data_IF_192544847664
#
_entry.id   IF_192544847664
#
_cell.length_a   1.000
_cell.length_b   1.000
_cell.length_c   1.000
_cell.angle_alpha   90.00
_cell.angle_beta   90.00
_cell.angle_gamma   90.00
#
_symmetry.space_group_name_H-M   'P 1'
#
loop_
_entity.id
_entity.type
_entity.pdbx_description
1 polymer ?
#
# COMPACT_ATOMS: atom_id res chain seq x y z
N UNK A 1 -33.86 26.40 -20.59
CA UNK A 1 -32.62 26.79 -20.27
C UNK A 1 -31.52 26.42 -20.89
N UNK A 2 -30.89 27.12 -21.77
CA UNK A 2 -29.73 26.55 -22.69
C UNK A 2 -29.07 25.70 -21.60
N UNK A 3 -28.82 24.00 -22.11
CA UNK A 3 -27.42 23.58 -21.32
C UNK A 3 -26.12 24.08 -22.45
N UNK A 4 -25.08 25.07 -22.22
CA UNK A 4 -24.29 24.70 -22.24
C UNK A 4 -23.31 23.41 -21.99
N UNK A 5 -23.41 22.72 -23.08
CA UNK A 5 -22.21 21.76 -23.34
C UNK A 5 -21.18 22.08 -23.59
N UNK A 6 -20.24 21.71 -22.31
CA UNK A 6 -18.87 21.94 -22.64
C UNK A 6 -18.22 21.20 -23.63
N UNK A 7 -17.75 21.99 -24.18
CA UNK A 7 -17.12 21.24 -25.81
C UNK A 7 -15.49 21.08 -25.08
N UNK A 8 -15.41 19.16 -25.26
CA UNK A 8 -13.87 19.29 -25.15
C UNK A 8 -13.40 19.45 -26.06
N UNK A 9 -11.77 19.85 -25.92
CA UNK A 9 -10.92 19.81 -26.96
C UNK A 9 -10.79 18.87 -27.88
N UNK A 10 -11.10 19.13 -29.17
CA UNK A 10 -10.68 17.55 -30.02
C UNK A 10 -9.63 16.93 -29.61
N UNK A 11 -9.99 15.39 -29.34
CA UNK A 11 -9.11 14.52 -29.43
C UNK A 11 -8.88 14.37 -27.62
N UNK A 12 -9.60 15.36 -26.83
CA UNK A 12 -9.81 14.83 -25.32
C UNK A 12 -10.58 13.49 -25.22
N UNK A 13 -10.05 12.44 -24.78
CA UNK A 13 -10.69 11.24 -24.04
C UNK A 13 -11.52 12.00 -22.39
N UNK A 14 -12.83 11.92 -22.39
CA UNK A 14 -13.57 12.19 -21.23
C UNK A 14 -12.78 11.15 -19.49
N UNK A 15 -12.12 10.19 -20.08
CA UNK A 15 -11.40 9.70 -18.84
C UNK A 15 -10.63 10.38 -18.74
N UNK A 16 -9.74 11.41 -18.65
CA UNK A 16 -8.78 12.58 -18.42
C UNK A 16 -8.60 13.24 -17.15
N UNK A 17 -9.95 13.83 -17.06
CA UNK A 17 -10.09 15.00 -16.18
C UNK A 17 -10.25 14.47 -14.30
N UNK A 18 -10.90 12.98 -13.60
CA UNK A 18 -11.07 12.64 -12.74
C UNK A 18 -9.52 12.08 -11.86
N UNK A 19 -8.88 11.65 -12.67
CA UNK A 19 -7.84 11.46 -11.70
C UNK A 19 -7.26 12.53 -10.77
N UNK A 20 -7.28 13.48 -11.46
CA UNK A 20 -6.33 14.20 -11.20
C UNK A 20 -6.75 14.87 -9.54
N UNK A 21 -8.45 15.23 -9.61
CA UNK A 21 -9.30 15.64 -8.52
C UNK A 21 -9.07 14.67 -7.36
N UNK A 22 -9.10 13.76 -7.43
CA UNK A 22 -8.99 12.46 -6.47
C UNK A 22 -7.62 12.62 -6.09
N UNK A 23 -7.08 12.55 -6.80
CA UNK A 23 -5.28 12.24 -6.05
C UNK A 23 -4.71 14.13 -5.85
N UNK A 24 -5.15 15.00 -6.51
CA UNK A 24 -5.06 16.61 -5.21
C UNK A 24 -5.99 16.76 -4.37
N UNK A 25 -6.71 16.66 -4.41
CA UNK A 25 -7.54 16.12 -3.06
C UNK A 25 -7.04 14.99 -1.48
N UNK A 26 -6.45 13.68 -2.28
CA UNK A 26 -5.63 13.31 -1.00
C UNK A 26 -4.40 13.94 -1.16
N UNK A 27 -3.46 14.30 -1.64
CA UNK A 27 -2.33 14.72 -1.98
C UNK A 27 -2.48 16.42 -1.80
N UNK A 28 -2.60 17.29 -1.38
CA UNK A 28 -3.13 19.13 -1.57
C UNK A 28 -1.59 19.35 -2.23
N UNK A 29 -1.67 20.06 -2.83
CA UNK A 29 -0.49 21.08 -3.72
C UNK A 29 0.58 21.97 -2.25
N UNK A 30 -0.38 22.18 -1.23
CA UNK A 30 0.50 22.97 -0.28
C UNK A 30 1.72 21.45 0.36
N UNK A 31 0.28 20.52 0.61
CA UNK A 31 1.72 19.43 1.01
C UNK A 31 2.55 19.28 0.32
N UNK A 32 2.64 19.19 -1.27
CA UNK A 32 3.60 18.29 -2.34
C UNK A 32 4.31 20.06 -1.87
N UNK A 33 4.28 20.66 -1.99
CA UNK A 33 5.32 22.28 -1.81
C UNK A 33 6.08 22.08 -0.96
N UNK A 34 5.64 21.76 -0.07
CA UNK A 34 6.23 21.54 1.44
C UNK A 34 7.31 20.18 1.59
N UNK A 35 6.73 19.09 0.96
CA UNK A 35 7.76 18.40 0.73
C UNK A 35 8.41 18.61 0.06
N UNK A 36 8.50 19.21 -1.51
CA UNK A 36 9.48 19.64 -2.49
C UNK A 36 10.56 20.29 -1.72
N UNK A 37 10.30 21.15 -0.75
CA UNK A 37 11.20 22.55 0.01
C UNK A 37 12.05 21.77 0.95
N UNK A 38 11.35 20.83 1.45
CA UNK A 38 12.00 20.03 2.54
C UNK A 38 13.11 18.88 1.80
N UNK A 39 12.86 18.82 0.85
CA UNK A 39 13.80 18.04 -0.27
C UNK A 39 14.92 18.75 -0.97
N UNK A 40 14.54 19.94 -1.01
CA UNK A 40 15.67 20.50 -1.68
C UNK A 40 15.08 20.69 -3.24
N UNK A 41 14.10 19.87 -3.74
CA UNK A 41 13.70 20.03 -5.06
C UNK A 41 12.47 20.83 -5.76
N UNK A 42 12.31 22.00 -4.84
CA UNK A 42 11.28 22.81 -5.52
C UNK A 42 11.87 23.58 -6.56
N UNK A 43 11.10 23.84 -7.66
CA UNK A 43 11.60 24.85 -9.10
C UNK A 43 12.01 26.24 -8.74
N UNK A 44 13.58 26.40 -8.87
CA UNK A 44 14.17 27.51 -8.67
C UNK A 44 13.72 28.80 -10.14
N UNK A 45 13.43 27.75 -11.38
CA UNK A 45 13.00 29.01 -12.34
C UNK A 45 11.99 28.32 -12.72
N UNK A 46 11.26 29.01 -13.86
CA UNK A 46 9.90 28.81 -14.49
C UNK A 46 10.63 28.10 -15.52
N UNK A 47 9.77 26.46 -15.84
CA UNK A 47 9.85 25.70 -16.40
C UNK A 47 8.70 24.89 -17.12
N UNK A 48 8.16 24.60 -18.35
CA UNK A 48 7.39 24.01 -18.77
C UNK A 48 6.91 22.99 -17.99
N UNK A 49 7.73 21.71 -17.37
CA UNK A 49 7.41 20.81 -15.90
C UNK A 49 7.96 21.35 -15.27
N UNK A 50 7.53 21.97 -14.16
CA UNK A 50 7.68 22.49 -12.63
C UNK A 50 7.96 21.17 -11.75
N UNK A 51 8.54 20.87 -10.57
CA UNK A 51 8.52 19.95 -9.90
C UNK A 51 7.35 19.34 -9.10
N UNK A 52 6.20 20.50 -8.73
CA UNK A 52 4.74 19.99 -7.95
C UNK A 52 4.39 19.32 -9.35
N UNK A 53 4.60 19.97 -10.97
CA UNK A 53 3.48 18.92 -11.41
C UNK A 53 4.13 17.60 -11.93
N UNK A 54 5.27 17.19 -11.97
CA UNK A 54 6.59 16.17 -11.89
C UNK A 54 5.60 15.05 -10.86
N UNK A 55 5.51 15.58 -9.45
CA UNK A 55 4.80 14.63 -8.90
C UNK A 55 3.53 14.46 -9.08
N UNK A 56 2.55 14.75 -9.40
CA UNK A 56 1.25 14.34 -9.52
C UNK A 56 1.41 13.79 -11.40
N UNK A 57 2.11 14.39 -12.01
CA UNK A 57 2.63 13.25 -13.19
C UNK A 57 2.86 11.75 -12.83
N UNK A 58 3.99 11.60 -11.56
CA UNK A 58 4.73 10.51 -11.54
C UNK A 58 2.44 9.80 -10.48
N UNK A 59 2.34 10.15 -10.40
CA UNK A 59 1.04 9.52 -9.35
C UNK A 59 0.04 8.78 -10.34
N UNK A 60 -0.06 10.04 -11.74
CA UNK A 60 -0.71 9.96 -12.48
C UNK A 60 -0.48 8.51 -13.45
N UNK A 61 0.81 8.63 -14.09
CA UNK A 61 1.66 7.23 -14.42
C UNK A 61 0.80 6.04 -13.86
N UNK A 62 0.51 5.34 -12.35
CA UNK A 62 0.02 4.23 -12.32
C UNK A 62 -1.27 4.47 -12.48
N UNK A 63 -2.42 5.58 -12.42
CA UNK A 63 -3.49 5.74 -13.07
C UNK A 63 -3.48 4.91 -14.41
N UNK A 64 -2.64 5.20 -15.39
CA UNK A 64 -2.67 5.10 -16.93
C UNK A 64 -1.24 4.25 -17.28
N UNK A 65 -1.31 3.32 -16.62
CA UNK A 65 -0.15 2.29 -16.95
C UNK A 65 -0.25 1.87 -18.37
N UNK A 66 -1.41 1.96 -19.55
CA UNK A 66 -1.26 1.23 -20.54
C UNK A 66 -0.88 2.44 -21.58
N UNK A 67 -1.19 3.54 -21.20
CA UNK A 67 -0.42 4.40 -22.02
C UNK A 67 0.25 5.54 -22.08
N UNK A 68 0.92 6.33 -23.33
CA UNK A 68 2.19 6.42 -23.67
C UNK A 68 2.33 7.45 -22.58
N UNK A 69 3.91 7.93 -22.05
CA UNK A 69 4.13 8.84 -20.87
C UNK A 69 3.60 10.47 -21.57
N UNK A 70 3.80 10.73 -22.70
CA UNK A 70 3.35 12.05 -23.36
C UNK A 70 1.63 11.93 -23.43
N UNK A 71 1.03 10.95 -23.36
CA UNK A 71 -0.34 10.97 -23.16
C UNK A 71 -0.64 11.17 -22.06
N UNK A 72 -0.25 10.64 -21.06
CA UNK A 72 -0.61 10.97 -19.72
C UNK A 72 -0.27 12.03 -19.39
N UNK A 73 1.02 12.87 -19.41
CA UNK A 73 1.34 14.17 -19.06
C UNK A 73 0.19 14.88 -20.13
N UNK A 74 -0.40 14.82 -21.19
CA UNK A 74 -1.45 15.54 -21.44
C UNK A 74 -2.92 15.99 -21.39
N UNK A 75 -2.84 14.31 -19.93
CA UNK A 75 -4.23 14.31 -19.73
C UNK A 75 -4.45 14.74 -17.89
N UNK A 76 -2.61 15.33 -17.65
CA UNK A 76 -2.87 15.54 -16.54
C UNK A 76 -2.27 17.15 -16.63
N UNK A 77 -2.38 17.89 -17.74
CA UNK A 77 -2.12 18.99 -17.90
C UNK A 77 -3.25 19.69 -18.08
N UNK A 78 -4.30 19.33 -19.33
CA UNK A 78 -5.19 19.72 -19.19
C UNK A 78 -6.21 19.79 -17.81
N UNK A 79 -6.24 18.85 -17.05
CA UNK A 79 -6.94 18.93 -15.62
C UNK A 79 -6.16 20.04 -14.81
N UNK A 80 -5.22 20.31 -15.18
CA UNK A 80 -4.40 21.35 -14.33
C UNK A 80 -4.55 22.30 -14.85
N UNK A 81 -4.78 22.64 -16.32
CA UNK A 81 -4.79 23.81 -16.36
C UNK A 81 -6.58 24.42 -16.24
N UNK A 82 -7.24 23.37 -16.09
CA UNK A 82 -8.90 23.72 -15.18
C UNK A 82 -8.30 24.23 -13.70
N UNK A 83 -7.89 23.57 -13.67
CA UNK A 83 -7.55 24.36 -11.90
C UNK A 83 -6.77 25.72 -11.66
N UNK A 84 -5.62 25.87 -12.36
CA UNK A 84 -4.91 26.74 -12.09
C UNK A 84 -5.54 27.96 -13.22
N UNK A 85 -5.63 27.73 -14.17
CA UNK A 85 -6.46 29.22 -15.09
C UNK A 85 -6.66 28.74 -16.63
N UNK A 86 -7.99 28.69 -17.41
CA UNK A 86 -8.35 28.02 -18.12
C UNK A 86 -7.53 28.41 -19.81
N UNK A 87 -6.96 30.28 -19.18
CA UNK A 87 -6.18 30.94 -20.48
C UNK A 87 -4.70 30.84 -20.71
N UNK A 88 -4.33 29.86 -19.40
CA UNK A 88 -2.57 29.68 -19.45
C UNK A 88 -2.28 28.46 -20.42
N UNK A 89 -1.65 28.60 -21.76
CA UNK A 89 -1.48 27.32 -22.88
C UNK A 89 -0.08 26.50 -21.83
N UNK A 90 -0.71 25.46 -21.41
CA UNK A 90 0.42 24.45 -20.76
C UNK A 90 0.60 24.12 -22.47
N UNK A 91 2.21 24.06 -22.35
CA UNK A 91 2.81 23.11 -23.76
C UNK A 91 3.23 21.76 -23.07
N UNK A 92 2.83 20.87 -23.63
CA UNK A 92 2.99 19.15 -23.42
C UNK A 92 4.57 19.20 -24.40
N UNK A 93 5.23 18.94 -23.39
CA UNK A 93 6.75 18.87 -23.39
C UNK A 93 6.83 17.20 -23.94
N UNK A 94 7.89 17.02 -24.79
CA UNK A 94 8.55 15.68 -25.47
C UNK A 94 9.13 14.65 -24.35
N UNK A 95 9.28 13.34 -25.03
CA UNK A 95 9.37 12.54 -24.19
C UNK A 95 10.64 12.31 -23.61
N UNK A 96 11.78 13.31 -24.09
CA UNK A 96 12.98 13.48 -23.42
C UNK A 96 12.94 14.42 -22.15
N UNK A 97 12.24 15.58 -22.91
CA UNK A 97 11.92 16.70 -21.23
C UNK A 97 10.80 15.91 -19.89
N UNK A 98 10.18 15.23 -20.28
CA UNK A 98 9.72 14.45 -19.29
C UNK A 98 10.02 13.47 -18.34
N UNK A 99 11.07 12.70 -19.12
CA UNK A 99 12.36 11.93 -18.41
C UNK A 99 13.09 12.87 -17.52
N UNK A 100 13.61 13.97 -18.46
CA UNK A 100 14.93 14.85 -17.22
C UNK A 100 13.89 15.60 -16.03
N UNK A 101 12.75 16.00 -16.67
CA UNK A 101 11.52 16.49 -15.97
C UNK A 101 11.97 15.85 -14.16
N UNK A 102 11.62 13.99 -14.81
CA UNK A 102 11.22 13.23 -13.76
C UNK A 102 12.70 12.90 -12.62
N UNK A 103 13.76 13.16 -13.93
CA UNK A 103 15.31 12.74 -13.10
C UNK A 103 15.53 13.46 -12.08
N UNK A 104 15.03 14.89 -12.38
CA UNK A 104 15.87 16.42 -11.56
C UNK A 104 14.85 16.19 -10.17
N UNK A 105 13.61 15.92 -10.31
CA UNK A 105 12.50 15.49 -9.18
C UNK A 105 13.32 14.79 -7.92
N UNK A 106 13.93 13.46 -9.03
CA UNK A 106 14.90 11.91 -8.27
C UNK A 106 13.46 11.16 -7.18
N UNK A 107 13.85 10.10 -7.10
CA UNK A 107 12.78 9.57 -5.68
C UNK A 107 12.69 10.42 -4.13
N UNK A 108 13.39 10.56 -3.75
CA UNK A 108 13.42 11.39 -2.27
C UNK A 108 12.09 12.00 -2.32
N UNK A 109 11.79 12.93 -2.52
CA UNK A 109 10.53 13.66 -3.07
C UNK A 109 9.07 12.64 -3.04
N UNK A 110 9.25 11.85 -4.03
CA UNK A 110 8.02 11.24 -3.73
C UNK A 110 8.22 10.04 -2.60
N UNK A 111 8.95 9.46 -2.30
CA UNK A 111 9.37 8.83 -1.25
C UNK A 111 8.67 9.38 0.18
N UNK A 112 9.03 10.54 0.13
CA UNK A 112 8.64 11.44 1.33
C UNK A 112 7.51 12.04 1.81
N UNK A 113 6.53 12.17 0.38
CA UNK A 113 4.99 12.62 0.17
C UNK A 113 4.43 11.29 0.67
N UNK A 114 4.91 9.76 -0.04
CA UNK A 114 3.86 8.69 0.62
C UNK A 114 4.33 8.13 1.97
N UNK A 115 5.38 8.51 2.41
CA UNK A 115 5.80 8.24 4.06
C UNK A 115 4.97 9.05 4.97
N UNK A 116 4.85 10.47 4.08
CA UNK A 116 3.77 11.39 5.08
C UNK A 116 2.32 11.78 4.94
N UNK A 117 1.85 11.36 4.04
CA UNK A 117 0.13 11.18 3.48
C UNK A 117 -0.31 9.55 4.02
N UNK A 118 0.68 8.58 3.05
CA UNK A 118 -0.23 7.25 3.05
C UNK A 118 -0.34 6.48 4.52
N UNK A 119 -1.15 6.48 5.72
CA UNK A 119 -1.29 6.24 6.63
C UNK A 119 -2.74 5.32 6.85
N UNK A 120 -3.35 4.79 7.67
CA UNK A 120 -4.52 4.48 8.44
C UNK A 120 -5.28 5.34 8.01
N UNK A 121 -6.32 4.95 7.86
CA UNK A 121 -7.59 5.74 7.14
C UNK A 121 -8.59 5.53 8.27
N UNK A 122 -8.69 4.24 9.13
CA UNK A 122 -9.83 3.71 9.41
C UNK A 122 -10.18 4.80 10.72
N UNK A 123 -11.93 4.75 10.77
CA UNK A 123 -12.02 5.05 11.57
C UNK A 123 -13.46 4.23 12.66
N UNK A 124 -13.55 4.41 13.77
CA UNK A 124 -14.25 3.21 14.99
C UNK A 124 -15.65 3.16 14.36
N UNK A 125 -15.91 3.81 13.05
CA UNK A 125 -17.48 3.17 12.18
C UNK A 125 -16.81 2.33 11.36
N UNK A 126 -15.78 2.07 10.75
CA UNK A 126 -15.08 1.33 9.75
C UNK A 126 -15.21 -0.20 9.70
N UNK A 127 -16.05 -0.68 9.01
CA UNK A 127 -16.41 -1.93 9.02
C UNK A 127 -15.37 -3.24 8.31
N UNK A 128 -14.92 -4.03 9.28
CA UNK A 128 -13.97 -4.98 9.22
C UNK A 128 -12.48 -4.41 9.93
N UNK A 129 -12.41 -3.12 10.33
CA UNK A 129 -11.01 -2.60 10.56
C UNK A 129 -10.59 -2.76 11.92
N UNK A 130 -11.73 -3.08 12.55
CA UNK A 130 -11.60 -3.58 14.07
C UNK A 130 -11.78 -4.64 14.81
N UNK A 131 -11.06 -5.15 15.76
CA UNK A 131 -11.08 -6.37 16.51
C UNK A 131 -10.80 -5.89 17.92
N UNK A 132 -12.32 -5.31 18.58
CA UNK A 132 -12.61 -4.99 19.82
C UNK A 132 -11.74 -3.40 19.87
N UNK A 133 -10.75 -3.05 20.69
CA UNK A 133 -10.12 -2.12 20.86
C UNK A 133 -9.05 -1.80 19.72
N UNK A 134 -8.75 -3.16 18.97
CA UNK A 134 -7.05 -3.13 18.28
C UNK A 134 -7.56 -2.90 16.55
N UNK A 135 -7.08 -1.30 16.33
CA UNK A 135 -7.05 -1.50 14.82
C UNK A 135 -6.00 -2.48 14.04
N UNK A 136 -7.00 -3.38 13.41
CA UNK A 136 -6.28 -4.71 12.40
C UNK A 136 -5.15 -4.27 11.48
N UNK A 137 -3.88 -4.67 11.70
CA UNK A 137 -2.80 -4.48 10.62
C UNK A 137 -2.42 -5.67 10.14
N UNK A 138 -2.26 -5.93 9.07
CA UNK A 138 -0.95 -7.08 7.95
C UNK A 138 0.04 -7.42 8.11
N UNK A 139 0.92 -8.06 8.04
CA UNK A 139 2.21 -7.78 7.52
C UNK A 139 2.73 -8.63 6.38
N UNK A 140 3.00 -8.16 5.36
CA UNK A 140 3.45 -9.01 4.14
C UNK A 140 4.29 -8.53 2.99
N UNK A 141 4.71 -9.19 2.11
CA UNK A 141 5.32 -8.85 1.15
C UNK A 141 5.23 -9.04 0.00
N UNK A 142 5.49 -8.24 -1.23
CA UNK A 142 5.58 -9.10 -2.52
C UNK A 142 6.56 -8.34 -3.74
N UNK A 143 6.64 -8.95 -4.63
CA UNK A 143 7.31 -8.59 -5.92
C UNK A 143 6.31 -8.15 -6.80
N UNK A 144 7.13 -6.76 -8.10
CA UNK A 144 6.75 -6.66 -9.00
C UNK A 144 8.09 -6.51 -10.34
N UNK A 145 7.83 -6.75 -11.23
CA UNK A 145 8.78 -6.67 -12.29
C UNK A 145 9.13 -5.16 -12.94
N UNK A 146 9.77 -5.28 -13.31
CA UNK A 146 10.74 -3.97 -13.60
C UNK A 146 11.20 -3.97 -15.21
N UNK A 147 11.07 -2.60 -15.89
CA UNK A 147 11.96 -3.27 -17.60
C UNK A 147 13.03 -3.57 -17.71
N UNK A 148 13.12 -4.57 -18.11
CA UNK A 148 14.05 -5.41 -18.60
C UNK A 148 15.70 -4.14 -19.26
N UNK A 149 16.29 -3.28 -18.69
CA UNK A 149 16.77 -2.67 -18.50
C UNK A 149 18.16 -3.09 -17.78
N UNK A 150 19.43 -3.13 -17.96
CA UNK A 150 20.75 -3.55 -17.41
C UNK A 150 21.14 -3.28 -16.32
N UNK A 151 20.56 -1.32 -16.13
CA UNK A 151 21.05 -0.74 -14.47
C UNK A 151 19.67 -1.39 -13.79
N UNK A 152 18.42 -1.71 -14.24
CA UNK A 152 17.44 -2.04 -13.12
C UNK A 152 17.91 -3.35 -13.07
N UNK A 153 18.37 -4.47 -13.44
CA UNK A 153 19.18 -5.48 -13.05
C UNK A 153 20.45 -5.64 -12.25
N UNK A 154 21.15 -4.97 -12.00
CA UNK A 154 22.55 -4.73 -11.60
C UNK A 154 21.93 -4.33 -10.45
N UNK A 155 20.51 -3.44 -10.05
CA UNK A 155 20.30 -2.79 -8.79
C UNK A 155 19.35 -3.67 -7.75
N UNK A 156 18.37 -4.63 -9.12
CA UNK A 156 17.31 -5.04 -8.27
C UNK A 156 17.32 -6.20 -8.40
N UNK A 157 18.25 -7.24 -9.21
CA UNK A 157 18.47 -8.69 -9.45
C UNK A 157 16.85 -9.36 -9.92
N UNK A 158 17.49 -10.46 -10.97
CA UNK A 158 16.28 -10.95 -11.20
C UNK A 158 15.92 -12.52 -10.53
N UNK A 159 14.61 -12.90 -10.61
CA UNK A 159 14.37 -14.61 -9.94
C UNK A 159 15.39 -15.27 -11.06
N UNK A 160 15.84 -16.40 -9.59
CA UNK A 160 16.50 -17.65 -10.54
C UNK A 160 15.36 -18.62 -11.69
N UNK A 161 15.95 -18.84 -12.43
CA UNK A 161 15.10 -19.62 -13.59
C UNK A 161 15.90 -21.18 -13.40
N UNK A 162 15.06 -22.31 -13.29
CA UNK A 162 15.37 -23.42 -13.52
C UNK A 162 15.76 -23.68 -15.11
N UNK A 163 15.35 -23.02 -15.85
CA UNK A 163 15.52 -23.09 -17.56
C UNK A 163 16.08 -21.93 -18.26
N UNK A 164 16.83 -20.89 -17.61
CA UNK A 164 17.11 -19.71 -18.16
C UNK A 164 16.86 -18.55 -17.66
N UNK A 165 17.35 -17.24 -18.36
CA UNK A 165 17.50 -15.94 -17.53
C UNK A 165 15.95 -15.92 -18.26
N UNK A 166 14.36 -16.07 -18.37
CA UNK A 166 13.32 -15.45 -18.96
C UNK A 166 12.87 -14.42 -18.25
N UNK A 167 13.25 -14.10 -16.98
CA UNK A 167 12.11 -13.16 -16.06
C UNK A 167 12.67 -12.03 -15.82
N UNK A 168 11.60 -11.12 -15.88
CA UNK A 168 12.25 -9.50 -15.49
C UNK A 168 13.02 -9.19 -14.16
N UNK A 169 13.97 -8.49 -14.16
CA UNK A 169 14.33 -8.19 -12.83
C UNK A 169 13.53 -7.21 -11.59
N UNK A 170 13.35 -7.48 -11.00
CA UNK A 170 12.06 -7.49 -9.44
C UNK A 170 12.91 -6.71 -8.70
N UNK A 171 11.89 -5.65 -8.03
CA UNK A 171 11.69 -5.09 -6.77
C UNK A 171 11.19 -5.69 -5.81
N UNK A 172 11.48 -5.80 -4.64
CA UNK A 172 10.76 -6.69 -3.54
C UNK A 172 10.09 -5.17 -2.95
N UNK A 173 9.09 -5.53 -1.78
CA UNK A 173 8.45 -4.85 -1.03
C UNK A 173 8.17 -5.67 -0.01
N UNK A 174 7.56 -4.78 1.14
CA UNK A 174 7.04 -4.75 2.29
C UNK A 174 6.28 -4.25 3.32
N UNK A 175 4.89 -4.30 2.67
CA UNK A 175 3.96 -3.54 3.68
C UNK A 175 3.34 -3.66 4.61
N UNK A 176 2.53 -2.73 5.55
CA UNK A 176 1.75 -3.26 6.46
C UNK A 176 0.35 -2.92 5.32
N UNK A 177 -0.82 -3.47 5.89
CA UNK A 177 -1.99 -3.42 5.26
C UNK A 177 -3.02 -2.94 6.42
N UNK A 178 -3.67 -2.11 6.60
CA UNK A 178 -4.64 -1.41 7.28
C UNK A 178 -6.21 -2.49 6.56
N UNK A 179 -6.11 -3.32 7.57
CA UNK A 179 -7.48 -4.26 6.97
C UNK A 179 -8.53 -3.63 7.13
N UNK A 180 -9.67 -4.09 5.92
CA UNK A 180 -10.81 -3.37 6.52
C UNK A 180 -10.83 -2.45 5.31
N UNK A 181 -9.97 -1.29 5.16
CA UNK A 181 -9.70 -0.53 4.65
C UNK A 181 -9.06 -1.19 3.06
N UNK A 182 -8.03 -1.80 3.18
CA UNK A 182 -6.36 -2.27 2.07
C UNK A 182 -5.67 -1.18 2.15
N UNK A 183 -5.93 -0.24 2.80
CA UNK A 183 -4.76 0.45 2.44
C UNK A 183 -3.19 -0.20 3.20
N UNK A 184 -2.33 0.37 1.66
CA UNK A 184 -1.15 -0.21 2.24
C UNK A 184 -0.08 0.91 2.82
N UNK A 185 0.70 0.92 3.78
CA UNK A 185 1.29 1.81 4.78
C UNK A 185 2.48 1.36 5.19
N UNK A 186 3.62 2.34 5.45
CA UNK A 186 5.04 2.09 5.38
C UNK A 186 5.83 1.08 5.10
N UNK A 187 5.30 1.35 3.92
CA UNK A 187 6.25 0.14 2.54
C UNK A 187 7.56 0.37 2.97
N UNK A 188 8.17 -0.61 2.64
CA UNK A 188 10.14 -0.81 2.68
C UNK A 188 10.17 -1.12 1.12
N UNK A 189 11.08 -0.69 0.50
CA UNK A 189 11.36 -1.77 -1.09
C UNK A 189 13.12 -1.43 -1.30
N UNK A 190 12.82 -2.84 -1.71
CA UNK A 190 14.55 -2.83 -2.02
C UNK A 190 14.44 -3.81 -3.20
N UNK A 191 16.01 -4.04 -4.00
CA UNK A 191 15.76 -4.99 -4.84
C UNK A 191 15.87 -6.52 -4.05
N UNK A 192 15.75 -7.36 -4.86
CA UNK A 192 15.59 -8.80 -4.54
C UNK A 192 16.22 -9.63 -3.86
N UNK A 193 17.76 -9.22 -3.62
CA UNK A 193 19.16 -9.07 -2.56
C UNK A 193 18.47 -9.47 -1.20
N UNK A 194 18.02 -8.07 -1.27
CA UNK A 194 17.32 -8.08 0.34
C UNK A 194 16.30 -8.90 0.61
N UNK A 195 16.57 -9.74 1.63
CA UNK A 195 15.33 -10.66 2.12
C UNK A 195 14.30 -9.60 2.86
N UNK A 196 13.22 -10.09 2.44
CA UNK A 196 11.55 -9.75 3.36
C UNK A 196 11.80 -9.19 4.98
N UNK A 197 12.29 -10.47 5.55
CA UNK A 197 12.68 -9.70 6.90
C UNK A 197 12.97 -8.52 7.33
N UNK A 198 14.55 -8.07 6.52
CA UNK A 198 15.37 -7.04 6.72
C UNK A 198 14.28 -5.73 6.07
N UNK A 199 13.31 -6.25 5.46
CA UNK A 199 12.56 -5.09 4.56
C UNK A 199 11.39 -5.00 5.66
N UNK A 200 11.07 -5.94 6.34
CA UNK A 200 9.89 -6.02 7.32
C UNK A 200 10.72 -5.33 9.16
N UNK A 201 11.56 -5.05 9.29
CA UNK A 201 12.04 -4.51 10.20
C UNK A 201 11.67 -2.68 9.86
N UNK A 202 12.20 -2.57 8.58
CA UNK A 202 11.77 -0.62 8.26
C UNK A 202 10.38 -1.04 8.32
N UNK A 203 9.24 -1.82 8.69
CA UNK A 203 8.33 -1.13 8.41
C UNK A 203 7.58 -0.86 10.01
N UNK A 204 8.33 -2.14 11.30
CA UNK A 204 8.23 -1.59 12.63
C UNK A 204 7.79 -0.06 13.00
N UNK A 205 8.52 1.20 12.85
CA UNK A 205 8.39 2.28 13.22
C UNK A 205 6.92 2.90 12.98
N UNK A 206 5.79 2.22 12.04
CA UNK A 206 4.65 2.22 11.62
C UNK A 206 3.77 1.47 12.71
N UNK A 207 3.88 0.56 13.23
CA UNK A 207 3.38 -0.24 14.22
C UNK A 207 3.34 0.58 15.35
N UNK A 208 2.15 0.53 15.98
CA UNK A 208 1.88 1.51 17.04
C UNK A 208 1.10 0.73 18.15
N UNK A 209 0.73 1.34 19.39
CA UNK A 209 -0.07 0.85 20.35
C UNK A 209 -1.73 0.77 19.77
N UNK A 210 -2.68 -0.01 20.46
CA UNK A 210 -4.05 -0.34 20.06
C UNK A 210 -3.99 -0.83 18.71
N UNK A 211 -2.33 -1.15 17.79
CA UNK A 211 -2.76 -2.03 16.80
C UNK A 211 -2.63 -3.57 16.64
N UNK A 212 -3.37 -4.65 16.13
CA UNK A 212 -2.90 -5.47 16.58
C UNK A 212 -2.69 -6.20 14.97
N UNK A 213 -0.90 -6.68 14.91
CA UNK A 213 -0.22 -6.65 13.50
C UNK A 213 -0.75 -8.37 13.51
N UNK A 214 -1.06 -8.64 12.86
CA UNK A 214 -1.42 -9.97 12.19
C UNK A 214 -0.02 -10.54 10.62
N UNK A 215 0.53 -11.47 10.99
CA UNK A 215 1.33 -11.98 10.17
C UNK A 215 1.79 -13.86 9.71
N UNK A 216 2.77 -13.61 9.19
CA UNK A 216 2.94 -15.09 8.77
C UNK A 216 3.81 -16.15 9.54
N UNK A 217 4.10 -16.88 9.35
CA UNK A 217 5.01 -17.90 9.81
C UNK A 217 6.72 -17.39 8.88
N UNK A 218 6.67 -16.88 7.66
CA UNK A 218 7.50 -16.25 7.25
C UNK A 218 8.72 -15.01 7.94
N UNK A 219 7.57 -14.19 9.08
CA UNK A 219 7.98 -13.24 9.71
C UNK A 219 8.39 -13.87 10.83
N UNK A 220 8.03 -14.89 11.44
CA UNK A 220 8.52 -15.56 12.77
C UNK A 220 9.70 -15.16 12.89
N UNK A 221 10.27 -14.84 13.75
CA UNK A 221 12.13 -14.82 14.28
C UNK A 221 12.06 -14.34 15.39
N UNK A 222 12.78 -14.65 17.07
CA UNK A 222 12.81 -14.07 18.01
C UNK A 222 12.84 -12.61 18.09
N UNK A 223 14.14 -12.17 17.36
CA UNK A 223 14.43 -10.80 17.25
C UNK A 223 13.73 -10.41 16.97
N UNK A 224 12.69 -10.44 15.74
CA UNK A 224 12.12 -9.64 15.15
C UNK A 224 10.81 -9.90 15.64
N UNK A 225 10.61 -10.70 16.41
CA UNK A 225 9.09 -10.97 17.38
C UNK A 225 9.33 -9.92 18.55
N UNK A 226 10.55 -9.47 19.15
CA UNK A 226 10.42 -8.90 19.92
C UNK A 226 10.61 -7.10 19.81
N UNK A 227 11.47 -6.83 18.49
CA UNK A 227 11.37 -5.50 18.09
C UNK A 227 9.82 -5.51 17.71
N UNK A 228 8.85 -6.26 17.25
CA UNK A 228 7.79 -5.53 16.53
C UNK A 228 6.88 -5.53 18.25
N UNK A 229 7.15 -6.35 19.13
CA UNK A 229 6.19 -6.31 20.52
C UNK A 229 6.76 -4.88 21.10
N UNK A 230 7.94 -4.23 20.97
CA UNK A 230 8.87 -2.96 21.65
C UNK A 230 7.88 -1.76 20.89
N UNK A 231 7.17 -1.94 20.05
CA UNK A 231 6.36 -0.85 19.36
C UNK A 231 5.18 -0.26 20.16
N UNK A 232 5.03 -1.30 21.00
CA UNK A 232 3.17 -1.58 21.92
C UNK A 232 2.29 -1.61 21.31
N UNK A 233 2.62 -2.33 20.00
CA UNK A 233 1.49 -3.16 19.11
C UNK A 233 1.40 -4.78 20.01
N UNK A 234 0.13 -4.74 19.47
CA UNK A 234 -0.07 -6.73 19.88
C UNK A 234 0.03 -7.16 18.54
N UNK A 235 0.67 -8.43 18.94
CA UNK A 235 1.08 -9.41 17.63
C UNK A 235 -0.19 -10.56 18.01
N UNK A 236 -0.33 -11.59 16.52
CA UNK A 236 -0.87 -12.31 16.64
C UNK A 236 -0.68 -13.12 15.54
N UNK A 237 0.80 -14.07 15.26
CA UNK A 237 1.57 -14.54 14.47
C UNK A 237 1.31 -15.95 14.27
N UNK A 238 1.50 -16.33 13.43
CA UNK A 238 1.61 -17.81 12.34
C UNK A 238 3.38 -18.32 12.99
N UNK A 239 2.94 -19.32 12.88
CA UNK A 239 4.42 -20.22 13.54
C UNK A 239 4.05 -21.50 12.84
N UNK A 240 5.59 -21.85 12.51
CA UNK A 240 6.51 -23.34 12.02
C UNK A 240 5.36 -24.33 12.81
N UNK A 241 5.25 -25.08 12.65
CA UNK A 241 4.39 -26.53 13.19
C UNK A 241 5.23 -27.04 14.47
N UNK A 242 6.64 -27.08 13.75
CA UNK A 242 8.03 -27.51 14.71
C UNK A 242 8.21 -26.87 15.41
N UNK A 243 7.95 -25.82 16.08
CA UNK A 243 8.79 -24.73 17.09
C UNK A 243 8.42 -25.29 18.24
N UNK A 244 8.92 -26.07 19.02
CA UNK A 244 8.83 -26.54 20.17
C UNK A 244 8.53 -25.37 21.45
N UNK A 245 6.82 -25.76 21.80
CA UNK A 245 6.46 -24.36 22.52
C UNK A 245 6.01 -25.63 23.99
N UNK A 246 6.56 -25.17 25.05
CA UNK A 246 6.29 -25.87 26.81
C UNK A 246 4.93 -24.95 26.95
N UNK A 247 3.68 -25.95 27.33
CA UNK A 247 2.66 -25.68 28.31
C UNK A 247 2.49 -25.02 29.41
N UNK A 248 3.21 -23.86 29.67
CA UNK A 248 3.35 -23.91 31.44
C UNK A 248 2.23 -23.80 31.93
N UNK A 249 1.01 -23.29 31.34
CA UNK A 249 -0.15 -23.26 31.87
C UNK A 249 -1.17 -23.48 31.06
N UNK A 250 -2.24 -24.21 30.69
CA UNK A 250 -3.74 -23.89 30.02
C UNK A 250 -4.15 -22.97 30.75
N UNK A 251 -5.31 -22.33 29.82
CA UNK A 251 -5.85 -21.35 29.65
C UNK A 251 -7.51 -22.27 29.91
N UNK A 252 -8.54 -20.95 30.45
CA UNK A 252 -9.86 -21.59 30.15
C UNK A 252 -10.73 -22.43 28.33
N UNK A 253 -9.97 -21.30 27.60
CA UNK A 253 -10.19 -21.19 26.26
C UNK A 253 -9.58 -22.18 25.46
N UNK A 254 -8.67 -23.28 25.81
CA UNK A 254 -8.48 -24.12 24.98
C UNK A 254 -6.43 -23.64 24.74
N UNK A 255 -6.36 -22.47 24.56
CA UNK A 255 -5.08 -22.22 24.70
C UNK A 255 -4.32 -22.01 25.78
N UNK A 256 -2.76 -22.01 25.71
CA UNK A 256 -2.20 -21.73 26.56
C UNK A 256 -0.91 -20.80 27.11
N UNK A 257 -0.02 -20.77 27.96
CA UNK A 257 0.82 -19.78 27.93
C UNK A 257 2.39 -20.57 27.71
N UNK A 258 3.30 -20.26 27.34
CA UNK A 258 4.18 -20.26 26.90
C UNK A 258 5.78 -19.28 26.82
N UNK A 259 6.93 -19.86 26.76
CA UNK A 259 8.19 -18.61 26.68
C UNK A 259 8.38 -18.78 25.17
N UNK A 260 8.89 -18.14 24.67
CA UNK A 260 10.16 -18.24 23.24
C UNK A 260 10.96 -17.66 23.32
N UNK A 261 12.33 -18.10 23.24
CA UNK A 261 13.96 -18.17 23.35
C UNK A 261 14.88 -17.99 22.47
N UNK A 262 15.50 -16.89 22.69
CA UNK A 262 16.73 -16.54 21.62
C UNK A 262 17.19 -17.84 20.67
N UNK A 263 17.44 -18.52 21.32
CA UNK A 263 18.08 -20.14 21.34
C UNK A 263 17.70 -21.24 21.66
N UNK A 264 18.02 -22.34 21.27
CA UNK A 264 17.73 -23.59 22.22
C UNK A 264 18.90 -23.67 23.55
N UNK A 265 19.87 -22.86 23.48
CA UNK A 265 20.92 -22.93 24.72
C UNK A 265 20.00 -22.34 25.98
N UNK A 266 19.31 -21.04 25.25
CA UNK A 266 18.45 -20.15 26.32
C UNK A 266 17.30 -20.53 27.09
N UNK A 267 16.72 -21.88 26.20
CA UNK A 267 15.34 -22.29 26.09
C UNK A 267 16.05 -23.64 28.16
N UNK A 268 16.74 -24.21 27.87
CA UNK A 268 16.73 -25.03 29.05
C UNK A 268 16.99 -24.70 30.41
N UNK A 269 18.18 -23.20 30.56
CA UNK A 269 17.70 -22.42 31.72
C UNK A 269 16.65 -21.67 31.81
N UNK A 270 15.81 -21.21 30.88
CA UNK A 270 14.63 -20.52 31.39
C UNK A 270 15.25 -19.05 31.27
N UNK A 271 16.52 -18.53 30.21
CA UNK A 271 16.87 -17.33 30.42
C UNK A 271 16.75 -16.70 28.91
N UNK A 272 16.37 -15.50 29.40
CA UNK A 272 15.57 -14.35 28.32
C UNK A 272 14.27 -14.75 27.45
N UNK A 273 13.75 -15.30 28.23
CA UNK A 273 12.42 -15.84 27.71
C UNK A 273 11.20 -14.84 27.70
N UNK A 274 10.52 -14.67 26.46
CA UNK A 274 9.46 -13.64 26.15
C UNK A 274 7.73 -15.00 26.16
N UNK A 275 7.30 -14.36 27.32
CA UNK A 275 6.15 -14.76 27.49
C UNK A 275 5.25 -14.52 26.56
N UNK A 276 4.62 -15.45 26.07
CA UNK A 276 3.17 -15.88 24.56
C UNK A 276 2.40 -16.56 25.26
N UNK A 277 1.45 -16.16 24.26
CA UNK A 277 -0.11 -17.08 24.48
C UNK A 277 0.32 -17.82 23.29
N UNK A 278 -0.14 -19.03 23.16
CA UNK A 278 -0.11 -20.25 22.55
C UNK A 278 -1.38 -20.63 22.06
N UNK A 279 -2.03 -20.50 20.62
CA UNK A 279 -3.71 -20.68 20.37
C UNK A 279 -3.57 -21.93 19.06
N UNK A 280 -4.00 -23.61 19.51
CA UNK A 280 -3.64 -24.09 17.82
C UNK A 280 -5.34 -24.64 17.86
N UNK A 281 -5.06 -24.49 16.66
CA UNK A 281 -6.55 -25.16 16.00
C UNK A 281 -6.44 -26.02 14.68
N UNK A 282 -7.76 -26.75 13.96
CA UNK A 282 -7.78 -27.23 13.05
C UNK A 282 -9.02 -26.57 12.40
N UNK A 283 -8.69 -26.77 11.01
CA UNK A 283 -9.97 -26.50 10.07
C UNK A 283 -10.32 -27.82 9.45
N UNK A 284 -11.64 -28.12 9.93
CA UNK A 284 -12.63 -28.74 9.54
C UNK A 284 -12.90 -28.79 8.10
N UNK A 285 -12.86 -30.11 7.32
CA UNK A 285 -13.95 -29.62 6.24
C UNK A 285 -13.02 -29.09 5.08
N UNK A 286 -11.73 -28.47 5.20
CA UNK A 286 -11.13 -27.74 3.93
C UNK A 286 -10.20 -28.30 3.48
N UNK A 287 -10.18 -28.62 2.13
CA UNK A 287 -9.25 -29.48 1.23
C UNK A 287 -7.69 -28.69 1.10
N UNK A 288 -6.90 -29.68 1.49
CA UNK A 288 -5.10 -29.19 1.45
C UNK A 288 -5.11 -28.42 2.53
N UNK A 289 -5.67 -27.82 3.68
CA UNK A 289 -5.77 -27.60 5.38
C UNK A 289 -4.22 -28.22 6.03
N UNK A 290 -3.50 -27.56 6.70
CA UNK A 290 -2.41 -28.31 7.58
C UNK A 290 -3.56 -28.89 8.66
N UNK A 291 -2.59 -29.80 9.15
CA UNK A 291 -3.27 -30.90 10.38
C UNK A 291 -3.39 -29.77 11.65
N UNK A 292 -2.75 -29.20 11.52
CA UNK A 292 -2.65 -27.87 13.04
C UNK A 292 -1.91 -26.51 12.53
N UNK A 293 -2.77 -25.57 13.07
CA UNK A 293 -2.38 -24.28 12.81
C UNK A 293 -2.36 -23.98 14.23
N UNK A 294 -0.61 -23.35 14.25
CA UNK A 294 -0.46 -22.49 15.94
C UNK A 294 0.05 -21.03 15.59
N UNK A 295 -0.86 -19.87 16.42
CA UNK A 295 -0.88 -18.80 16.48
C UNK A 295 -0.27 -18.44 17.74
N UNK A 296 1.12 -17.47 17.68
CA UNK A 296 1.49 -16.66 18.77
C UNK A 296 1.13 -15.39 19.02
N UNK A 297 0.64 -14.83 20.11
CA UNK A 297 -0.06 -12.96 20.72
C UNK A 297 0.49 -13.08 21.87
N UNK A 298 0.62 -11.67 21.77
CA UNK A 298 1.05 -10.38 22.95
C UNK A 298 0.18 -11.13 24.08
N UNK A 299 -1.47 -11.27 23.24
CA UNK A 299 -2.36 -10.75 24.20
C UNK A 299 -2.76 -12.17 25.33
N UNK A 300 -2.09 -12.01 26.65
CA UNK A 300 -1.92 -13.57 27.48
C UNK A 300 -2.86 -13.68 27.82
N UNK A 301 -4.23 -12.67 28.57
CA UNK A 301 -5.15 -12.48 29.34
C UNK A 301 -6.11 -13.08 27.89
N UNK A 302 -7.01 -14.56 28.00
CA UNK A 302 -8.20 -14.79 27.53
C UNK A 302 -9.30 -14.46 27.37
N UNK A 303 -9.65 -13.70 28.41
CA UNK A 303 -11.03 -12.67 28.40
C UNK A 303 -10.78 -11.71 27.69
N UNK A 304 -9.53 -11.17 27.41
CA UNK A 304 -9.32 -9.78 26.61
C UNK A 304 -9.93 -10.44 25.23
N UNK A 305 -9.31 -11.40 24.35
CA UNK A 305 -9.62 -12.22 23.66
C UNK A 305 -9.30 -13.53 23.38
N UNK A 306 -10.90 -14.20 23.29
CA UNK A 306 -10.76 -15.40 23.23
C UNK A 306 -10.10 -16.36 22.33
N UNK A 307 -9.11 -17.44 22.76
CA UNK A 307 -8.52 -18.07 21.25
C UNK A 307 -9.52 -18.35 20.29
N UNK A 308 -10.41 -19.17 20.14
CA UNK A 308 -11.40 -19.17 19.23
C UNK A 308 -11.84 -17.53 18.32
N UNK A 309 -12.37 -16.45 18.72
CA UNK A 309 -11.92 -15.33 18.16
C UNK A 309 -10.72 -14.87 17.72
N UNK A 310 -9.93 -15.22 18.12
CA UNK A 310 -8.55 -14.66 17.55
C UNK A 310 -7.89 -16.07 16.54
N UNK A 311 -8.25 -17.27 16.31
CA UNK A 311 -8.23 -18.00 15.63
C UNK A 311 -8.77 -17.79 13.92
N UNK A 312 -10.46 -17.47 14.42
CA UNK A 312 -11.21 -16.94 13.08
C UNK A 312 -10.88 -15.67 12.84
N UNK A 313 -10.26 -14.51 13.31
CA UNK A 313 -9.68 -13.26 13.03
C UNK A 313 -8.18 -13.46 11.89
N UNK A 314 -7.66 -14.45 12.81
CA UNK A 314 -6.27 -14.48 12.12
C UNK A 314 -6.27 -15.04 9.98
N UNK A 315 -7.95 -15.32 10.01
CA UNK A 315 -8.27 -15.70 8.59
C UNK A 315 -8.41 -14.39 7.53
N UNK A 316 -8.65 -13.22 8.58
CA UNK A 316 -8.55 -11.85 8.00
C UNK A 316 -7.56 -11.52 7.57
N UNK A 317 -6.08 -11.99 7.46
CA UNK A 317 -5.50 -11.64 6.97
C UNK A 317 -5.10 -11.74 5.41
N UNK A 318 -6.16 -12.56 4.98
CA UNK A 318 -5.95 -12.70 3.76
C UNK A 318 -6.09 -11.24 3.20
N UNK A 319 -7.14 -10.25 3.52
CA UNK A 319 -7.30 -9.12 2.88
C UNK A 319 -6.03 -8.46 2.63
N UNK A 320 -5.20 -8.62 3.15
CA UNK A 320 -3.75 -8.13 2.53
C UNK A 320 -3.01 -8.99 1.21
N UNK A 321 -3.37 -10.46 0.91
CA UNK A 321 -3.34 -10.55 -0.53
C UNK A 321 -3.99 -10.12 -1.66
N UNK A 322 -5.35 -9.92 -1.30
CA UNK A 322 -6.15 -9.04 -1.70
C UNK A 322 -5.92 -7.60 -1.90
N UNK A 323 -5.18 -6.75 -1.38
CA UNK A 323 -4.75 -5.66 -1.51
C UNK A 323 -3.83 -5.48 -2.28
N UNK A 324 -2.89 -6.44 -2.26
CA UNK A 324 -1.60 -6.62 -3.16
C UNK A 324 -2.31 -7.37 -4.65
N UNK A 325 -3.40 -7.94 -4.66
CA UNK A 325 -3.59 -8.31 -6.07
C UNK A 325 -4.37 -6.53 -6.66
N UNK A 326 -5.07 -5.86 -5.78
CA UNK A 326 -5.42 -4.42 -6.18
C UNK A 326 -4.56 -3.84 -7.15
N UNK A 327 -3.33 -4.26 -6.02
CA UNK A 327 -2.24 -3.24 -6.57
C UNK A 327 -1.67 -3.59 -8.06
N UNK A 328 -1.03 -4.77 -7.77
CA UNK A 328 -0.28 -5.72 -9.05
C UNK A 328 -1.59 -6.16 -10.40
N UNK A 329 -2.23 -6.61 -10.06
CA UNK A 329 -3.45 -7.25 -11.28
C UNK A 329 -4.51 -5.81 -11.63
N UNK A 330 -5.27 -5.14 -10.33
CA UNK A 330 -6.41 -4.45 -11.20
C UNK A 330 -5.79 -3.18 -11.33
N UNK A 331 -4.65 -2.74 -10.60
CA UNK A 331 -4.56 -1.15 -10.77
C UNK A 331 -3.38 -1.02 -11.84
N UNK A 332 -1.97 -2.01 -11.28
CA UNK A 332 -1.35 -1.52 -12.63
C UNK A 332 -0.98 -2.41 -13.48
N UNK A 333 -2.12 -3.63 -13.64
CA UNK A 333 -2.50 -4.31 -14.67
C UNK A 333 -1.42 -5.96 -14.97
N UNK A 334 -1.77 -7.02 -14.41
CA UNK A 334 -1.36 -8.06 -14.36
C UNK A 334 -0.27 -8.45 -15.64
N UNK A 335 0.25 -8.55 -16.25
CA UNK A 335 1.38 -8.24 -17.39
C UNK A 335 2.04 -6.61 -17.50
N UNK A 336 1.58 -6.15 -16.58
CA UNK A 336 2.36 -4.87 -16.85
C UNK A 336 3.81 -4.71 -15.85
N UNK A 337 5.20 -4.47 -16.59
CA UNK A 337 6.03 -4.16 -15.99
C UNK A 337 6.36 -2.75 -15.52
N UNK A 338 6.76 -2.16 -14.22
CA UNK A 338 7.19 -1.11 -14.15
C UNK A 338 7.96 -0.65 -15.46
N UNK A 339 7.72 0.68 -16.19
CA UNK A 339 8.28 0.84 -17.11
C UNK A 339 9.52 1.74 -17.37
N UNK A 340 10.01 2.05 -15.79
CA UNK A 340 11.19 3.13 -15.97
C UNK A 340 12.33 2.56 -15.86
N UNK A 341 13.51 2.72 -17.15
CA UNK A 341 14.68 2.27 -17.53
C UNK A 341 15.73 2.77 -16.17
N UNK A 342 15.64 3.49 -14.79
CA UNK A 342 16.51 3.35 -14.11
C UNK A 342 16.15 3.54 -12.46
N UNK A 343 16.93 2.53 -11.90
CA UNK A 343 16.69 2.28 -10.70
C UNK A 343 15.87 3.46 -9.89
N UNK A 344 16.17 4.98 -9.75
CA UNK A 344 15.39 5.91 -9.07
C UNK A 344 14.48 6.14 -9.60
N UNK A 345 14.23 6.19 -11.05
CA UNK A 345 12.61 6.51 -11.98
C UNK A 345 11.70 5.03 -11.36
N UNK A 346 12.08 3.60 -11.11
CA UNK A 346 11.65 2.84 -10.86
C UNK A 346 10.91 2.87 -9.33
N UNK A 347 12.07 3.57 -8.51
CA UNK A 347 11.67 4.04 -6.90
C UNK A 347 10.05 4.85 -6.89
N UNK A 348 10.38 6.21 -8.19
CA UNK A 348 9.63 7.40 -8.38
C UNK A 348 7.89 6.39 -8.74
N UNK A 349 8.11 5.33 -9.71
CA UNK A 349 6.53 4.71 -10.54
C UNK A 349 6.16 4.19 -9.31
N UNK A 350 7.11 3.40 -8.67
CA UNK A 350 6.48 2.10 -7.40
C UNK A 350 5.66 3.40 -6.30
N UNK A 351 6.38 4.28 -5.93
CA UNK A 351 5.71 5.01 -4.76
C UNK A 351 4.57 5.67 -5.04
N UNK A 352 4.38 5.95 -6.64
CA UNK A 352 3.66 6.94 -7.65
C UNK A 352 2.39 5.90 -7.33
N UNK A 353 2.66 4.20 -7.72
CA UNK A 353 1.42 3.19 -7.79
C UNK A 353 0.90 3.03 -6.14
N UNK A 354 1.98 2.95 -5.34
CA UNK A 354 1.18 3.29 -3.60
C UNK A 354 0.31 4.63 -3.62
N UNK A 355 0.69 5.42 -4.23
CA UNK A 355 -0.42 6.32 -3.82
C UNK A 355 -1.57 6.79 -4.45
N UNK A 356 -1.77 5.91 -5.79
CA UNK A 356 -2.54 6.00 -6.32
C UNK A 356 -3.34 4.83 -5.95
N UNK A 357 -3.22 3.85 -5.36
CA UNK A 357 -3.83 2.83 -4.63
C UNK A 357 -4.51 3.53 -3.05
N UNK A 358 -3.38 4.16 -2.89
CA UNK A 358 -4.05 4.68 -1.69
C UNK A 358 -5.22 6.17 -1.74
N UNK A 359 -5.03 6.48 -2.63
CA UNK A 359 -6.24 7.22 -3.42
C UNK A 359 -7.47 7.06 -3.25
N UNK A 360 -7.80 5.83 -4.27
CA UNK A 360 -8.44 4.90 -4.35
C UNK A 360 -9.54 4.74 -3.71
N UNK A 361 -8.76 3.68 -2.36
CA UNK A 361 -8.88 2.85 -1.21
C UNK A 361 -9.68 4.68 -0.62
N UNK A 362 -9.31 5.73 -0.09
CA UNK A 362 -9.43 6.49 0.17
C UNK A 362 -11.32 6.80 -0.14
N UNK A 363 -11.36 7.08 -1.30
CA UNK A 363 -12.52 7.40 -2.09
C UNK A 363 -13.84 6.52 -1.60
N UNK A 364 -13.09 4.92 -1.85
CA UNK A 364 -13.92 3.89 -1.65
C UNK A 364 -14.27 3.71 0.00
N UNK A 365 -13.39 4.26 1.09
CA UNK A 365 -13.90 4.28 2.34
C UNK A 365 -14.60 5.22 2.56
N UNK A 366 -14.29 6.42 2.25
CA UNK A 366 -15.53 7.50 2.15
C UNK A 366 -16.97 7.01 1.79
N UNK A 367 -17.13 6.59 0.74
CA UNK A 367 -18.34 6.14 -0.19
C UNK A 367 -18.84 4.92 0.77
N UNK A 368 -18.39 4.11 0.90
CA UNK A 368 -18.44 3.40 2.35
C UNK A 368 -19.21 3.74 3.59
N UNK A 369 -18.23 4.59 4.24
CA UNK A 369 -18.81 5.57 5.38
C UNK A 369 -20.11 5.60 5.43
N UNK A 370 -20.07 6.95 4.02
CA UNK A 370 -21.52 7.35 3.58
C UNK A 370 -22.97 6.47 3.51
N UNK A 371 -22.54 5.53 3.16
CA UNK A 371 -23.41 4.03 2.55
C UNK A 371 -23.61 3.80 4.21
N UNK A 372 -23.06 3.41 4.93
CA UNK A 372 -23.08 2.76 6.29
C UNK A 372 -23.01 1.15 5.90
N UNK A 373 -21.84 1.16 4.46
CA UNK A 373 -21.19 -0.40 3.81
C UNK A 373 -20.11 -0.60 4.81
N UNK A 374 -19.99 -1.74 4.51
CA UNK A 374 -18.28 -2.65 4.65
C UNK A 374 -17.19 -1.90 3.30
N UNK A 375 -16.21 -1.37 3.25
CA UNK A 375 -15.65 -0.97 2.59
C UNK A 375 -15.04 -1.82 1.70
N UNK A 376 -14.73 -3.42 2.52
CA UNK A 376 -14.52 -4.61 1.53
C UNK A 376 -15.87 -5.38 0.50
N UNK A 377 -16.78 -4.59 1.08
CA UNK A 377 -17.90 -4.95 -0.37
C UNK A 377 -17.99 -4.46 -1.01
N UNK A 378 -16.92 -3.33 -1.94
CA UNK A 378 -16.80 -2.20 -2.59
C UNK A 378 -16.29 -3.31 -3.79
N UNK A 379 -16.71 -3.42 -5.19
CA UNK A 379 -15.41 -3.56 -5.68
C UNK A 379 -14.17 -2.62 -6.04
N UNK A 380 -13.17 -2.46 -5.99
CA UNK A 380 -12.06 -2.34 -6.42
C UNK A 380 -12.11 -1.95 -8.12
N UNK A 381 -12.23 -2.68 -8.30
CA UNK A 381 -12.13 -2.93 -10.35
C UNK A 381 -12.94 -1.89 -10.47
N UNK A 382 -14.54 -1.65 -10.20
CA UNK A 382 -15.67 -1.05 -10.51
C UNK A 382 -15.20 0.81 -9.98
N UNK A 383 -14.90 0.59 -8.57
CA UNK A 383 -14.37 2.45 -8.26
C UNK A 383 -13.04 2.76 -9.17
N UNK A 384 -12.03 1.93 -9.55
CA UNK A 384 -11.05 1.94 -10.57
C UNK A 384 -12.29 2.40 -12.16
N UNK A 385 -13.12 1.95 -12.65
CA UNK A 385 -13.78 2.19 -13.72
C UNK A 385 -14.72 3.71 -13.64
N UNK A 386 -15.49 3.80 -12.31
CA UNK A 386 -15.82 4.89 -12.06
C UNK A 386 -14.97 6.02 -12.00
N UNK A 387 -14.06 5.84 -11.46
CA UNK A 387 -12.88 6.90 -11.83
C UNK A 387 -12.43 7.27 -12.86
N UNK A 388 -12.33 6.35 -13.40
CA UNK A 388 -11.69 6.83 -15.09
C UNK A 388 -13.25 6.99 -15.85
N UNK A 389 -14.89 6.54 -15.41
CA UNK A 389 -15.46 7.23 -16.24
C UNK A 389 -16.27 8.21 -15.94
N UNK A 390 -16.74 8.58 -14.98
CA UNK A 390 -17.14 10.23 -13.95
C UNK A 390 -16.27 10.97 -13.63
N UNK A 391 -15.15 11.16 -14.48
CA UNK A 391 -14.27 12.00 -14.57
C UNK A 391 -14.71 13.57 -15.23
N UNK A 392 -15.45 13.16 -16.38
CA UNK A 392 -16.06 14.60 -17.25
C UNK A 392 -17.38 15.54 -16.50
N UNK A 393 -18.27 14.24 -15.41
CA UNK A 393 -18.84 15.05 -14.18
C UNK A 393 -18.89 15.86 -13.15
N UNK A 394 -17.62 15.14 -12.66
CA UNK A 394 -16.96 16.11 -11.69
C UNK A 394 -16.72 17.51 -12.42
N UNK A 395 -17.14 18.75 -12.49
CA UNK A 395 -16.72 19.72 -12.51
C UNK A 395 -15.14 20.36 -11.33
N UNK A 396 -14.11 19.75 -12.21
CA UNK A 396 -12.73 19.76 -11.64
C UNK A 396 -12.93 21.22 -10.44
N UNK A 397 -13.51 20.64 -9.37
CA UNK A 397 -13.79 22.02 -8.87
C UNK A 397 -14.31 23.54 -8.70
N UNK A 398 -15.30 23.54 -9.41
CA UNK A 398 -16.06 24.74 -8.66
C UNK A 398 -16.25 24.84 -7.55
N UNK A 399 -16.27 26.08 -7.13
CA UNK A 399 -16.95 26.41 -5.34
C UNK A 399 -18.21 25.61 -5.03
N UNK A 400 -19.09 25.44 -5.66
CA UNK A 400 -20.48 24.55 -5.49
C UNK A 400 -20.26 23.37 -5.80
N UNK A 401 -19.48 22.47 -5.63
CA UNK A 401 -19.25 20.92 -6.04
C UNK A 401 -19.54 20.26 -4.91
N UNK A 402 -20.04 20.32 -3.66
CA UNK A 402 -20.58 19.87 -3.07
C UNK A 402 -21.62 19.04 -3.05
N UNK A 403 -22.32 19.55 -3.80
CA UNK A 403 -23.96 18.97 -3.88
C UNK A 403 -24.10 17.67 -4.86
N UNK A 404 -22.96 17.52 -5.82
CA UNK A 404 -22.90 16.73 -6.99
C UNK A 404 -22.45 15.19 -6.84
N UNK A 405 -21.62 15.39 -5.42
CA UNK A 405 -21.16 14.20 -5.15
C UNK A 405 -21.53 12.92 -4.72
N UNK A 406 -22.90 12.99 -4.01
CA UNK A 406 -23.44 12.60 -3.45
C UNK A 406 -24.68 11.57 -4.16
N UNK A 407 -24.75 11.66 -5.38
CA UNK A 407 -25.68 10.94 -6.41
C UNK A 407 -24.97 9.67 -7.36
#
# INVERSE_FOLDING_TARGET
MARTLAELPKGSRITDYISLGVVAKTFPVSTVKTVLEATGRNSRRQRDLPAHVVVYYVIALALYMQSSYREVLRCLLEGVQWLLNPTDRIKVTGKSGISQARTRLGAEPIKKLHDQVVRPIAVEATRGAWYRAWLLVSLDGSTLDVADERANEEAFGRPGASRGQSAYPQIRFVSLVENGTHVLFGTQVAGRRTGELALAKGTLPWLKPGMLCLADRYFFGFEFWQQARATGADLLWRVKKNLQMACEKRLADGSYLSHIYPSQYDRQPQRNGVAVRVIEYQLDGVAGAEPLYRLLTTILDPELAPAPELAALYHERWEIETSLDELKTHLRGARIVLRSKTPELVQQEFYGLMMAHFAIRGLMHEAALKADEDPDRLSFVHAVRVIRRKLPIFPAIPPRGDSDVSR
#
